data_IF_041181666897
#
_entry.id   IF_041181666897
#
_cell.length_a   1.000
_cell.length_b   1.000
_cell.length_c   1.000
_cell.angle_alpha   90.00
_cell.angle_beta   90.00
_cell.angle_gamma   90.00
#
_symmetry.space_group_name_H-M   'P 1'
#
loop_
_entity.id
_entity.type
_entity.pdbx_description
1 polymer ?
#
# COMPACT_ATOMS: atom_id res chain seq x y z
N UNK A 1 20.44 6.48 22.62
CA UNK A 1 20.13 5.17 22.70
C UNK A 1 18.40 5.40 23.51
N UNK A 2 17.98 4.98 22.42
CA UNK A 2 16.86 4.93 22.63
C UNK A 2 16.15 3.47 22.92
N UNK A 3 15.40 3.61 24.18
CA UNK A 3 14.82 1.95 24.02
C UNK A 3 13.22 2.34 24.05
N UNK A 4 12.18 1.27 23.99
CA UNK A 4 11.46 0.97 23.53
C UNK A 4 10.44 -0.08 24.52
N UNK A 5 9.51 -0.11 24.95
CA UNK A 5 9.39 -1.08 26.10
C UNK A 5 7.52 -0.67 25.44
N UNK A 6 7.07 -2.17 24.91
CA UNK A 6 6.07 -2.79 24.56
C UNK A 6 5.18 -3.57 25.87
N UNK A 7 4.39 -2.40 26.02
CA UNK A 7 3.01 -2.98 27.23
C UNK A 7 2.29 -4.47 26.39
N UNK A 8 1.64 -5.22 27.64
CA UNK A 8 0.36 -6.61 26.91
C UNK A 8 0.33 -7.13 25.80
N UNK A 9 2.20 -7.64 25.62
CA UNK A 9 2.29 -8.59 24.53
C UNK A 9 1.11 -9.48 25.44
N UNK A 10 0.24 -10.16 24.48
CA UNK A 10 0.05 -11.87 24.74
C UNK A 10 0.91 -12.63 24.83
N UNK A 11 0.34 -13.59 25.38
CA UNK A 11 1.68 -14.82 26.05
C UNK A 11 1.67 -15.65 24.70
N UNK A 12 0.30 -15.81 23.62
CA UNK A 12 0.82 -16.47 22.58
C UNK A 12 1.84 -15.87 21.92
N UNK A 13 1.83 -14.27 21.53
CA UNK A 13 2.38 -13.65 20.24
C UNK A 13 3.68 -13.95 20.52
N UNK A 14 4.04 -13.42 21.77
CA UNK A 14 5.75 -13.37 22.60
C UNK A 14 5.83 -14.98 22.30
N UNK A 15 5.45 -15.78 22.54
CA UNK A 15 5.98 -17.42 22.44
C UNK A 15 6.05 -17.17 20.55
N UNK A 16 5.26 -16.75 19.73
CA UNK A 16 5.44 -16.77 18.89
C UNK A 16 7.08 -16.04 17.84
N UNK A 17 7.09 -14.82 18.72
CA UNK A 17 8.14 -13.79 17.95
C UNK A 17 9.16 -14.79 18.62
N UNK A 18 9.45 -15.20 19.75
CA UNK A 18 10.58 -16.06 20.22
C UNK A 18 11.12 -17.37 19.71
N UNK A 19 10.03 -17.97 18.89
CA UNK A 19 10.61 -19.06 17.75
C UNK A 19 10.68 -18.45 16.28
N UNK A 20 9.98 -17.62 16.22
CA UNK A 20 10.72 -16.63 14.75
C UNK A 20 12.59 -16.20 15.11
N UNK A 21 12.39 -15.84 15.80
CA UNK A 21 13.60 -15.10 16.57
C UNK A 21 14.54 -15.83 16.25
N UNK A 22 14.52 -17.35 17.24
CA UNK A 22 15.72 -18.36 16.61
C UNK A 22 15.49 -19.39 16.22
N UNK A 23 14.08 -19.25 14.95
CA UNK A 23 14.88 -19.40 13.27
C UNK A 23 15.71 -19.12 12.77
N UNK A 24 15.85 -17.47 12.78
CA UNK A 24 16.61 -16.36 12.36
C UNK A 24 17.95 -16.65 13.13
N UNK A 25 18.52 -17.08 13.78
CA UNK A 25 19.32 -17.21 14.55
C UNK A 25 19.54 -16.10 15.31
N UNK A 26 19.14 -14.91 16.01
CA UNK A 26 18.65 -13.76 16.61
C UNK A 26 18.38 -14.17 17.52
N UNK A 27 18.61 -12.75 18.69
CA UNK A 27 18.03 -12.95 20.02
C UNK A 27 16.08 -11.98 19.51
N UNK A 28 15.59 -12.07 20.50
CA UNK A 28 14.04 -11.31 20.25
C UNK A 28 14.57 -9.88 20.01
N UNK A 29 15.40 -9.07 20.99
CA UNK A 29 15.52 -8.00 20.50
C UNK A 29 15.85 -7.75 18.76
N UNK A 30 17.06 -8.01 18.80
CA UNK A 30 17.23 -8.08 17.35
C UNK A 30 16.66 -8.22 16.21
N UNK A 31 15.61 -8.95 16.44
CA UNK A 31 14.59 -9.20 15.71
C UNK A 31 13.15 -8.56 15.35
N UNK A 32 13.08 -8.00 16.55
CA UNK A 32 12.51 -7.04 17.00
C UNK A 32 12.34 -5.26 15.84
N UNK A 33 14.06 -5.61 16.08
CA UNK A 33 14.35 -4.11 15.65
C UNK A 33 14.26 -4.46 14.18
N UNK A 34 14.52 -5.26 13.68
CA UNK A 34 14.55 -5.62 12.04
C UNK A 34 13.11 -5.46 11.83
N UNK A 35 12.25 -6.00 12.33
CA UNK A 35 10.62 -5.94 12.49
C UNK A 35 10.43 -4.72 12.06
N UNK A 36 10.77 -3.73 13.01
CA UNK A 36 10.59 -1.86 12.99
C UNK A 36 10.81 -1.59 11.94
N UNK A 37 12.37 -1.88 11.80
CA UNK A 37 12.77 -1.18 10.24
C UNK A 37 12.55 -1.46 9.34
N UNK A 38 11.67 -2.80 9.32
CA UNK A 38 11.04 -3.43 7.69
C UNK A 38 9.83 -2.67 7.79
N UNK A 39 9.20 -2.58 9.05
CA UNK A 39 7.61 -1.70 9.17
C UNK A 39 8.27 -0.46 8.80
N UNK A 40 8.91 0.17 8.93
CA UNK A 40 8.94 2.00 8.90
C UNK A 40 9.33 1.87 7.08
N UNK A 41 10.24 1.11 6.60
CA UNK A 41 10.60 1.55 5.41
C UNK A 41 9.29 1.16 4.45
N UNK A 42 7.99 0.28 5.11
CA UNK A 42 7.23 -0.44 3.94
C UNK A 42 6.01 -0.07 4.65
N UNK A 43 5.56 1.18 5.08
CA UNK A 43 4.40 1.62 5.99
C UNK A 43 3.38 1.21 5.53
N UNK A 44 2.71 0.25 6.34
CA UNK A 44 1.35 -0.48 5.90
C UNK A 44 0.28 0.71 6.76
N UNK A 45 -0.44 1.14 6.23
CA UNK A 45 -1.53 2.16 7.10
C UNK A 45 -2.02 1.00 8.45
N UNK A 46 -2.04 1.29 8.88
CA UNK A 46 -2.55 0.53 10.66
C UNK A 46 -4.19 0.11 10.69
N UNK A 47 -4.52 1.41 9.93
CA UNK A 47 -6.41 1.39 9.44
C UNK A 47 -5.90 0.84 7.56
N UNK A 48 -6.54 -0.16 7.36
CA UNK A 48 -7.00 0.31 5.62
C UNK A 48 -7.45 1.66 5.62
N UNK A 49 -7.16 2.29 4.85
CA UNK A 49 -7.62 3.52 3.80
C UNK A 49 -8.87 3.25 3.87
N UNK A 50 -9.96 3.25 4.78
CA UNK A 50 -11.15 2.65 4.15
C UNK A 50 -11.62 2.86 2.82
N UNK A 51 -11.55 1.57 2.60
CA UNK A 51 -11.63 1.45 0.67
C UNK A 51 -12.21 2.65 0.45
N UNK A 52 -11.82 3.99 -0.45
CA UNK A 52 -12.43 4.80 -1.26
C UNK A 52 -13.32 3.72 -1.69
N UNK A 53 -14.69 3.39 -1.86
CA UNK A 53 -15.07 2.30 -2.80
C UNK A 53 -15.23 2.25 -4.25
N UNK A 54 -14.07 2.61 -4.60
CA UNK A 54 -14.08 2.92 -5.99
C UNK A 54 -13.82 1.06 -7.04
N UNK A 55 -14.88 0.52 -6.69
CA UNK A 55 -14.63 -0.61 -7.50
C UNK A 55 -13.57 -0.31 -8.84
N UNK A 56 -12.92 -1.60 -9.13
CA UNK A 56 -11.93 -1.48 -10.40
C UNK A 56 -12.90 -0.61 -11.71
N UNK A 57 -14.33 -0.74 -11.99
CA UNK A 57 -15.21 0.25 -12.84
C UNK A 57 -15.07 1.47 -12.58
N UNK A 58 -14.60 1.98 -11.28
CA UNK A 58 -15.09 3.17 -10.89
C UNK A 58 -13.36 4.09 -11.40
N UNK A 59 -12.23 3.33 -11.00
CA UNK A 59 -10.96 3.41 -10.86
C UNK A 59 -10.82 3.42 -12.78
N UNK A 60 -11.24 2.88 -13.52
CA UNK A 60 -11.03 2.91 -14.83
C UNK A 60 -12.09 4.09 -15.18
N UNK A 61 -13.07 4.70 -14.99
CA UNK A 61 -13.88 5.66 -15.06
C UNK A 61 -12.78 6.83 -15.17
N UNK A 62 -12.57 6.88 -13.51
CA UNK A 62 -12.11 7.82 -13.48
C UNK A 62 -10.41 8.73 -14.13
N UNK A 63 -9.78 7.31 -14.50
CA UNK A 63 -8.94 7.31 -15.71
C UNK A 63 -9.53 7.82 -17.02
N UNK A 64 -10.24 7.07 -17.51
CA UNK A 64 -11.32 8.00 -18.52
C UNK A 64 -11.42 9.42 -18.21
N UNK A 65 -11.97 9.59 -17.74
CA UNK A 65 -12.27 11.21 -17.46
C UNK A 65 -11.11 11.98 -17.25
N UNK A 66 -10.15 11.40 -16.63
CA UNK A 66 -8.94 12.41 -16.40
C UNK A 66 -8.35 12.55 -18.02
N UNK A 67 -8.16 11.45 -18.62
CA UNK A 67 -8.30 11.67 -19.88
C UNK A 67 -9.02 12.72 -20.98
N UNK A 68 -9.92 12.51 -20.31
CA UNK A 68 -10.85 13.50 -21.18
C UNK A 68 -11.31 15.23 -20.92
N UNK A 69 -10.23 15.61 -20.04
CA UNK A 69 -10.18 16.71 -19.19
C UNK A 69 -9.00 17.27 -19.77
N UNK A 70 -8.09 16.24 -20.47
CA UNK A 70 -7.29 16.99 -21.62
C UNK A 70 -7.55 17.92 -22.45
N UNK A 71 -7.00 19.21 -22.08
CA UNK A 71 -7.28 20.59 -23.11
C UNK A 71 -7.62 20.31 -24.71
N UNK A 72 -6.38 19.31 -24.87
CA UNK A 72 -6.26 19.07 -26.00
C UNK A 72 -7.40 18.61 -26.81
N UNK A 73 -7.85 17.76 -26.21
CA UNK A 73 -9.47 16.95 -26.56
C UNK A 73 -10.68 17.77 -26.79
N UNK A 74 -10.26 18.73 -26.44
CA UNK A 74 -11.48 20.23 -26.36
C UNK A 74 -12.19 19.93 -28.04
N UNK A 75 -13.59 20.22 -28.01
CA UNK A 75 -13.72 20.48 -29.94
C UNK A 75 -13.10 18.89 -31.10
N UNK A 76 -12.59 17.71 -30.30
CA UNK A 76 -12.63 17.03 -31.01
C UNK A 76 -14.11 16.73 -31.33
N UNK A 77 -14.49 15.92 -32.69
CA UNK A 77 -15.35 14.57 -33.13
C UNK A 77 -15.57 13.59 -32.46
N UNK A 78 -16.37 13.35 -32.33
CA UNK A 78 -16.58 11.68 -31.90
C UNK A 78 -15.38 10.53 -32.69
N UNK A 79 -15.52 10.84 -33.70
CA UNK A 79 -14.46 9.68 -34.99
C UNK A 79 -13.22 10.33 -33.98
N UNK A 80 -12.42 11.21 -34.38
CA UNK A 80 -11.31 12.30 -33.99
C UNK A 80 -10.87 11.19 -32.36
N UNK A 81 -11.90 11.23 -31.24
CA UNK A 81 -11.41 10.73 -30.31
C UNK A 81 -11.49 9.33 -30.37
N UNK A 82 -12.33 8.57 -31.25
CA UNK A 82 -12.38 7.11 -31.52
C UNK A 82 -10.86 6.79 -32.41
N UNK A 83 -10.34 7.71 -32.69
CA UNK A 83 -8.88 7.31 -33.66
C UNK A 83 -7.57 7.46 -32.51
N UNK A 84 -7.61 8.63 -32.11
CA UNK A 84 -6.93 8.67 -30.84
C UNK A 84 -6.76 7.63 -30.05
N UNK A 85 -7.59 7.18 -29.67
CA UNK A 85 -7.84 6.01 -28.52
C UNK A 85 -7.18 4.93 -29.08
N UNK A 86 -7.49 4.78 -30.44
CA UNK A 86 -6.75 3.28 -31.40
C UNK A 86 -6.02 3.31 -31.45
N UNK A 87 -4.72 4.24 -31.52
CA UNK A 87 -3.09 5.05 -31.53
C UNK A 87 -2.13 4.41 -32.23
N UNK A 88 -2.80 4.70 -33.48
CA UNK A 88 -2.41 4.64 -34.83
C UNK A 88 -2.10 6.43 -35.06
#
# INVERSE_FOLDING_TARGET
>A
MTAITVRDVPDDVFAALKVQAAQAGKSLQEYALLLFQYDAAHPKPLVEPAQTGETHGQRAVRRARGSANNPETWGMSTDELMELLRGE
#
